data_IF_127646480892
#
_entry.id   IF_127646480892
#
_cell.length_a   1.000
_cell.length_b   1.000
_cell.length_c   1.000
_cell.angle_alpha   90.00
_cell.angle_beta   90.00
_cell.angle_gamma   90.00
#
_symmetry.space_group_name_H-M   'P 1'
#
loop_
_entity.id
_entity.type
_entity.pdbx_description
1 polymer ?
#
# COMPACT_ATOMS: atom_id res chain seq x y z
N UNK A 1 -12.86 15.94 -16.43
CA UNK A 1 -12.60 14.88 -15.21
C UNK A 1 -11.23 14.49 -14.97
N UNK A 2 -10.53 13.49 -16.40
CA UNK A 2 -9.79 12.69 -16.01
C UNK A 2 -8.32 13.93 -16.16
N UNK A 3 -8.20 14.96 -16.38
CA UNK A 3 -7.32 15.40 -16.29
C UNK A 3 -7.15 16.16 -15.07
N UNK A 4 -7.84 16.05 -14.15
CA UNK A 4 -7.99 16.82 -12.48
C UNK A 4 -7.76 15.77 -12.14
N UNK A 5 -8.27 14.64 -11.86
CA UNK A 5 -7.53 13.47 -11.50
C UNK A 5 -6.41 12.70 -11.23
N UNK A 6 -5.86 13.25 -12.66
CA UNK A 6 -4.50 13.29 -12.82
C UNK A 6 -3.29 13.98 -12.00
N UNK A 7 -4.36 15.55 -12.25
CA UNK A 7 -3.31 16.48 -11.22
C UNK A 7 -3.12 16.06 -9.70
N UNK A 8 -4.57 15.41 -9.67
CA UNK A 8 -4.75 15.73 -8.04
C UNK A 8 -3.63 14.36 -7.29
N UNK A 9 -4.09 12.91 -8.19
CA UNK A 9 -2.95 11.63 -7.94
C UNK A 9 -1.35 11.95 -7.63
N UNK A 10 -0.76 12.97 -8.72
CA UNK A 10 0.39 13.47 -9.21
C UNK A 10 0.97 14.39 -7.97
N UNK A 11 -0.38 15.36 -7.74
CA UNK A 11 -0.11 16.42 -6.21
C UNK A 11 0.57 15.60 -5.16
N UNK A 12 -0.54 14.01 -4.76
CA UNK A 12 -0.41 13.72 -3.88
C UNK A 12 0.68 12.81 -3.77
N UNK A 13 1.42 12.22 -5.27
CA UNK A 13 2.88 11.43 -5.61
C UNK A 13 3.92 12.20 -5.05
N UNK A 14 3.94 13.38 -5.01
CA UNK A 14 5.01 14.42 -5.26
C UNK A 14 4.99 14.68 -3.59
N UNK A 15 3.92 14.82 -3.02
CA UNK A 15 3.80 14.79 -1.52
C UNK A 15 4.29 14.09 -0.88
N UNK A 16 3.81 12.27 -1.28
CA UNK A 16 4.12 11.14 -0.86
C UNK A 16 6.04 10.82 -0.81
N UNK A 17 6.61 11.71 -1.50
CA UNK A 17 8.08 11.41 -2.19
C UNK A 17 8.68 12.86 -1.38
N UNK A 18 7.95 13.82 -0.85
CA UNK A 18 8.26 14.87 -0.09
C UNK A 18 8.34 14.26 1.37
N UNK A 19 7.45 13.73 1.74
CA UNK A 19 6.72 13.43 3.57
C UNK A 19 8.08 12.22 3.49
N UNK A 20 8.47 11.20 2.63
CA UNK A 20 8.78 9.88 3.08
C UNK A 20 10.38 10.13 2.01
N UNK A 21 10.91 11.44 2.13
CA UNK A 21 12.64 11.44 1.93
C UNK A 21 12.96 10.86 2.86
N UNK A 22 14.06 9.73 2.61
CA UNK A 22 14.89 9.69 0.78
C UNK A 22 14.36 8.28 0.67
N UNK A 23 13.19 7.54 0.83
CA UNK A 23 12.78 6.42 0.51
C UNK A 23 12.81 6.30 -1.42
N UNK A 24 12.46 7.59 -1.57
CA UNK A 24 12.30 7.64 -3.74
C UNK A 24 14.22 7.46 -4.03
N UNK A 25 15.22 7.51 -3.24
CA UNK A 25 16.12 7.25 -3.41
C UNK A 25 17.06 5.97 -3.09
N UNK A 26 16.37 4.96 -2.46
CA UNK A 26 16.61 4.24 -1.83
C UNK A 26 15.50 2.58 -1.78
N UNK A 27 15.12 2.86 -3.10
CA UNK A 27 13.57 1.81 -3.34
C UNK A 27 13.89 0.37 -3.84
N UNK A 28 15.17 0.40 -3.44
CA UNK A 28 16.26 -1.37 -4.11
C UNK A 28 16.58 -1.69 -2.51
N UNK A 29 16.79 -0.16 -1.92
CA UNK A 29 18.56 -1.41 -1.54
C UNK A 29 17.23 -0.80 0.60
N UNK A 30 17.07 -0.28 0.25
CA UNK A 30 16.16 0.42 2.06
C UNK A 30 14.42 0.13 1.54
N UNK A 31 14.03 -0.08 2.92
CA UNK A 31 12.66 0.34 3.53
C UNK A 31 12.28 1.46 4.28
N UNK A 32 11.29 1.75 4.34
CA UNK A 32 11.04 3.13 5.24
C UNK A 32 10.83 2.31 6.56
N UNK A 33 10.47 3.23 7.52
CA UNK A 33 10.03 2.78 9.36
C UNK A 33 11.02 2.56 10.10
N UNK A 34 10.86 1.98 11.18
CA UNK A 34 12.26 1.28 12.52
C UNK A 34 12.45 -0.36 12.05
N UNK A 35 13.12 -0.88 12.80
CA UNK A 35 13.67 -1.98 12.52
C UNK A 35 12.51 -3.18 13.20
N UNK A 36 11.84 -2.85 13.12
CA UNK A 36 10.43 -4.03 13.97
C UNK A 36 9.03 -3.87 12.68
N UNK A 37 8.06 -2.98 12.85
CA UNK A 37 6.69 -3.55 11.82
C UNK A 37 7.53 -3.72 10.23
N UNK A 38 8.02 -2.78 9.72
CA UNK A 38 8.53 -2.86 8.43
C UNK A 38 9.19 -3.77 8.09
N UNK A 39 10.19 -4.99 8.57
CA UNK A 39 10.67 -6.17 8.25
C UNK A 39 9.09 -7.15 8.86
N UNK A 40 8.46 -7.09 9.21
CA UNK A 40 7.30 -8.32 9.38
C UNK A 40 6.34 -7.83 8.44
N UNK A 41 6.01 -6.80 7.96
CA UNK A 41 5.65 -6.33 6.56
C UNK A 41 6.14 -6.95 5.23
N UNK A 42 7.33 -6.96 5.06
CA UNK A 42 8.28 -7.10 4.24
C UNK A 42 8.10 -8.67 4.31
N UNK A 43 8.71 -9.41 5.36
CA UNK A 43 8.10 -10.76 5.21
C UNK A 43 7.35 -11.44 5.06
N UNK A 44 6.17 -10.59 5.05
CA UNK A 44 4.67 -10.87 4.93
C UNK A 44 4.24 -10.76 3.32
N UNK A 45 4.87 -10.20 2.56
CA UNK A 45 4.85 -10.25 1.28
C UNK A 45 5.85 -11.12 0.49
N UNK A 46 7.19 -11.07 1.30
CA UNK A 46 7.76 -12.21 0.73
C UNK A 46 7.15 -14.04 0.76
N UNK A 47 6.60 -13.84 1.88
CA UNK A 47 5.94 -14.85 2.45
C UNK A 47 4.55 -15.29 1.37
N UNK A 48 4.00 -14.50 1.45
CA UNK A 48 2.54 -15.01 -0.03
C UNK A 48 2.98 -15.22 -1.22
N UNK A 49 4.66 -14.64 -1.81
CA UNK A 49 4.97 -15.36 -2.49
C UNK A 49 5.88 -16.86 -2.76
N UNK A 50 5.79 -16.92 -1.10
CA UNK A 50 6.57 -18.76 -1.18
C UNK A 50 5.37 -19.14 -1.46
N UNK A 51 4.87 -19.10 0.02
CA UNK A 51 3.35 -20.34 -0.03
C UNK A 51 2.57 -20.07 -1.43
N UNK A 52 2.53 -18.89 -2.21
CA UNK A 52 1.66 -19.44 -3.61
C UNK A 52 2.64 -20.11 -4.71
N UNK A 53 3.86 -19.58 -4.52
CA UNK A 53 4.94 -20.09 -6.19
C UNK A 53 5.65 -21.12 -6.08
N UNK A 54 6.40 -21.15 -4.50
CA UNK A 54 6.99 -22.26 -3.98
C UNK A 54 6.55 -23.28 -3.32
N UNK A 55 5.23 -23.42 -2.25
CA UNK A 55 5.31 -24.27 -1.36
C UNK A 55 3.74 -25.32 -2.08
N UNK A 56 2.76 -24.12 -2.27
CA UNK A 56 1.80 -24.38 -2.95
C UNK A 56 0.57 -24.56 -1.79
N UNK A 57 1.05 -24.08 -0.32
CA UNK A 57 0.50 -24.21 0.50
C UNK A 57 -0.34 -22.74 0.64
N UNK A 58 -1.20 -22.89 2.01
CA UNK A 58 -2.41 -21.71 2.33
C UNK A 58 -0.80 -20.60 2.66
N UNK A 59 -1.03 -19.35 2.48
CA UNK A 59 -0.66 -18.00 3.10
C UNK A 59 -1.19 -17.83 4.36
N UNK A 60 -2.01 -18.06 5.05
CA UNK A 60 -3.08 -17.95 6.16
C UNK A 60 -1.92 -18.55 7.13
N UNK A 61 -1.03 -20.18 7.03
CA UNK A 61 -0.44 -20.86 8.13
C UNK A 61 1.15 -21.00 7.34
N UNK A 62 1.84 -21.08 8.75
CA UNK A 62 3.78 -20.97 7.88
C UNK A 62 3.85 -21.64 8.94
N UNK A 63 4.71 -22.82 8.27
CA UNK A 63 5.99 -23.46 9.57
C UNK A 63 6.81 -22.75 9.86
N UNK A 64 7.72 -21.69 9.22
CA UNK A 64 9.26 -21.07 9.41
C UNK A 64 8.96 -20.43 10.47
N UNK A 65 7.79 -20.08 11.39
CA UNK A 65 7.49 -19.58 12.83
C UNK A 65 7.07 -21.07 13.73
N UNK A 66 7.92 -21.13 14.86
CA UNK A 66 7.09 -22.18 15.84
C UNK A 66 7.60 -23.29 15.33
N UNK A 67 8.47 -23.85 15.07
CA UNK A 67 8.66 -25.18 14.63
C UNK A 67 9.12 -26.20 15.58
N UNK A 68 8.11 -27.52 15.74
CA UNK A 68 7.80 -28.20 14.67
C UNK A 68 6.02 -27.99 14.23
N UNK A 69 5.48 -27.08 15.32
CA UNK A 69 4.37 -26.89 15.43
C UNK A 69 3.41 -26.27 14.22
N UNK A 70 4.19 -25.19 13.92
CA UNK A 70 3.89 -23.87 12.41
C UNK A 70 2.88 -22.74 13.38
N UNK A 71 2.07 -22.19 12.96
CA UNK A 71 1.80 -20.93 13.36
C UNK A 71 0.60 -20.52 12.58
N UNK A 72 -1.19 -20.06 12.96
CA UNK A 72 -1.59 -19.41 11.89
C UNK A 72 -1.56 -18.04 11.70
N UNK A 73 -1.51 -17.14 10.44
CA UNK A 73 -1.23 -16.31 10.34
C UNK A 73 -2.80 -15.46 9.95
N UNK A 74 -4.47 -15.84 10.45
CA UNK A 74 -5.20 -15.02 10.15
C UNK A 74 -5.37 -13.85 11.10
N UNK A 75 -4.94 -14.23 12.41
CA UNK A 75 -4.86 -13.05 13.44
C UNK A 75 -3.88 -12.03 13.44
N UNK A 76 -2.80 -12.78 12.43
CA UNK A 76 -1.47 -12.23 12.47
C UNK A 76 -1.81 -10.67 11.38
N UNK A 77 -0.71 -9.64 11.37
CA UNK A 77 -0.81 -8.56 10.52
C UNK A 77 -0.59 -8.96 8.97
N UNK A 78 -1.01 -10.29 8.40
CA UNK A 78 -0.26 -10.59 6.88
C UNK A 78 -1.50 -9.90 6.48
N UNK A 79 -1.24 -9.21 5.22
CA UNK A 79 -2.26 -8.34 4.41
C UNK A 79 -2.02 -8.91 3.24
N UNK A 80 -3.12 -9.98 2.86
CA UNK A 80 -2.74 -10.88 1.59
C UNK A 80 -2.81 -10.13 0.22
N UNK A 81 -4.04 -8.70 0.09
CA UNK A 81 -4.00 -8.42 -0.64
C UNK A 81 -2.90 -7.78 -1.58
N UNK A 82 -1.86 -6.74 -0.25
CA UNK A 82 -0.71 -6.36 -0.59
C UNK A 82 0.84 -7.36 -1.24
N UNK A 83 0.37 -8.58 -0.71
CA UNK A 83 1.24 -9.54 -1.29
C UNK A 83 0.64 -9.79 -2.79
N UNK A 84 -0.52 -9.86 -3.10
CA UNK A 84 -1.22 -10.52 -4.67
C UNK A 84 -0.91 -9.20 -5.32
N UNK A 85 -0.98 -7.55 -5.10
CA UNK A 85 -1.17 -7.10 -5.93
C UNK A 85 0.11 -6.39 -6.71
N UNK A 86 1.22 -6.63 -5.70
CA UNK A 86 2.74 -7.03 -5.78
C UNK A 86 3.22 -7.79 -6.36
N UNK A 87 3.18 -8.91 -6.07
CA UNK A 87 3.29 -10.13 -7.33
C UNK A 87 3.88 -9.65 -8.18
N UNK A 88 3.45 -9.68 -9.08
CA UNK A 88 4.37 -8.91 -10.50
C UNK A 88 5.86 -8.18 -10.16
N UNK A 89 5.84 -6.84 -9.60
CA UNK A 89 6.23 -5.97 -9.18
C UNK A 89 7.54 -7.17 -8.23
N UNK A 90 7.49 -7.81 -7.64
CA UNK A 90 8.53 -8.46 -6.48
C UNK A 90 8.88 -9.52 -7.47
N UNK A 91 8.48 -10.29 -8.70
CA UNK A 91 8.97 -11.36 -9.49
C UNK A 91 9.84 -10.62 -10.55
N UNK A 92 9.79 -9.31 -10.96
CA UNK A 92 10.59 -8.52 -11.95
C UNK A 92 11.42 -7.51 -11.15
N UNK A 93 11.54 -7.19 -10.10
CA UNK A 93 12.29 -5.83 -9.55
C UNK A 93 12.91 -6.45 -8.40
N UNK A 94 12.24 -7.62 -7.85
CA UNK A 94 12.55 -7.83 -6.13
C UNK A 94 11.68 -6.85 -5.09
N UNK A 95 11.94 -8.04 -3.97
CA UNK A 95 10.73 -7.41 -2.84
C UNK A 95 10.83 -5.91 -1.91
N UNK A 96 12.24 -5.38 -2.26
CA UNK A 96 11.95 -3.88 -1.71
C UNK A 96 11.09 -2.93 -2.70
N UNK A 97 11.24 -3.42 -3.82
CA UNK A 97 10.12 -2.61 -5.15
C UNK A 97 8.92 -2.77 -4.53
N UNK A 98 8.94 -3.68 -4.31
CA UNK A 98 7.26 -4.05 -4.16
C UNK A 98 6.63 -3.89 -3.01
N UNK A 99 7.48 -3.69 -1.80
CA UNK A 99 6.80 -3.36 -0.69
C UNK A 99 6.88 -1.67 -0.72
N UNK A 100 7.97 -1.04 -1.30
CA UNK A 100 8.23 0.47 -1.14
C UNK A 100 7.16 0.79 -2.07
N UNK A 101 6.74 -0.02 -3.36
CA UNK A 101 5.27 0.59 -3.97
C UNK A 101 3.89 0.30 -3.14
N UNK A 102 3.95 -0.66 -2.20
CA UNK A 102 2.67 -0.87 -1.13
C UNK A 102 2.98 0.72 -0.36
N UNK A 103 3.82 0.87 0.30
CA UNK A 103 3.85 2.60 1.19
C UNK A 103 3.45 3.65 0.09
N UNK A 104 4.71 3.36 -1.04
CA UNK A 104 4.01 5.09 -2.00
C UNK A 104 2.72 4.91 -2.62
N UNK A 105 1.85 3.52 -2.98
CA UNK A 105 0.47 3.62 -3.54
C UNK A 105 -0.58 3.92 -2.04
N UNK A 106 -0.30 2.95 -0.55
CA UNK A 106 -1.10 3.71 0.02
C UNK A 106 -1.03 5.24 0.47
N UNK A 107 -0.33 5.61 0.66
CA UNK A 107 -0.14 7.45 0.80
C UNK A 107 -0.66 8.17 -0.25
N UNK A 108 -0.68 7.83 -1.35
CA UNK A 108 -1.55 8.52 -2.63
C UNK A 108 -2.42 8.03 -2.10
N UNK A 109 -2.79 6.90 -2.34
CA UNK A 109 -4.72 6.22 -2.48
C UNK A 109 -5.48 6.79 -1.02
N UNK A 110 -4.91 7.31 0.08
CA UNK A 110 -5.32 7.88 1.28
C UNK A 110 -5.66 9.15 1.05
N UNK A 111 -4.48 10.09 0.84
CA UNK A 111 -5.04 11.44 0.44
C UNK A 111 -5.85 11.72 -0.88
N UNK A 112 -5.70 11.13 -2.06
CA UNK A 112 -6.76 11.15 -3.47
C UNK A 112 -8.25 10.89 -2.71
N UNK A 113 -8.61 9.50 -1.62
CA UNK A 113 -9.70 9.28 -0.84
C UNK A 113 -10.44 10.11 0.23
N UNK A 114 -9.12 10.76 1.40
CA UNK A 114 -8.97 12.39 1.87
C UNK A 114 -10.19 13.35 1.21
N UNK A 115 -9.33 13.45 -0.49
CA UNK A 115 -9.84 14.97 -1.32
C UNK A 115 -11.17 14.56 -2.00
N UNK A 116 -11.44 12.75 -2.38
CA UNK A 116 -12.81 12.77 -2.67
C UNK A 116 -13.74 12.48 -1.35
N UNK A 117 -13.25 12.43 -0.33
CA UNK A 117 -14.38 12.48 0.74
C UNK A 117 -14.95 13.97 1.21
N UNK A 118 -13.87 15.29 1.04
CA UNK A 118 -14.08 16.30 1.31
C UNK A 118 -14.91 16.74 0.23
N UNK A 119 -14.52 16.33 -1.03
CA UNK A 119 -15.21 16.88 -2.24
C UNK A 119 -17.07 16.23 -2.09
N UNK A 120 -17.13 15.31 -1.53
CA UNK A 120 -18.41 14.49 -1.64
C UNK A 120 -18.85 15.25 -0.59
N UNK A 121 -18.47 15.68 0.80
CA UNK A 121 -19.21 16.19 1.82
C UNK A 121 -19.90 17.60 1.15
N UNK A 122 -18.61 18.69 0.87
CA UNK A 122 -18.58 20.00 0.71
C UNK A 122 -19.88 20.14 -0.90
N UNK A 123 -19.92 19.18 -1.62
CA UNK A 123 -21.02 19.67 -2.64
C UNK A 123 -22.27 18.88 -2.04
N UNK A 124 -22.25 18.15 -1.19
CA UNK A 124 -23.75 17.92 -0.43
C UNK A 124 -24.40 18.86 0.63
N UNK A 125 -23.28 19.83 1.40
CA UNK A 125 -23.52 20.83 2.03
C UNK A 125 -23.99 21.57 1.55
N UNK A 126 -22.97 22.17 0.18
CA UNK A 126 -23.10 23.76 -0.08
C UNK A 126 -24.78 23.61 -0.37
N UNK A 127 -25.16 24.64 -0.09
CA UNK A 127 -26.96 25.27 0.33
C UNK A 127 -26.73 25.26 -1.45
N UNK A 128 -28.09 24.50 -1.67
CA UNK A 128 -29.04 25.37 -2.99
C UNK A 128 -29.77 26.24 -2.62
N UNK A 129 -28.73 27.48 -2.80
CA UNK A 129 -29.43 28.67 -2.45
C UNK A 129 -28.79 29.87 -2.98
N UNK A 130 -27.93 29.56 -4.21
CA UNK A 130 -27.55 30.92 -4.87
C UNK A 130 -27.88 30.46 -6.02
N UNK A 131 -28.93 29.78 -7.05
CA UNK A 131 -28.77 29.73 -8.40
C UNK A 131 -30.41 30.29 -8.88
N UNK A 132 -30.72 31.17 -7.95
CA UNK A 132 -31.73 32.20 -8.39
C UNK A 132 -31.11 33.88 -8.45
N UNK A 133 -31.09 34.57 -9.53
CA UNK A 133 -30.57 35.49 -9.70
C UNK A 133 -29.24 36.08 -10.62
N UNK A 134 -29.59 35.45 -12.27
CA UNK A 134 -29.19 36.25 -13.20
C UNK A 134 -29.57 35.47 -14.38
#
# INVERSE_FOLDING_TARGET
>A
MKRHTLLILLGYFGLTVLLTWPVALHLTDAIPGDGFDGWQNYWNLWWVKQALLVEGTNPFFTDYLYPPTGVSLLFHTLNIFNGLWTLPLQLNFGLAIAYNSVVITSYVMAGYGGYLLSLHTLTRFSPAGSRSLR
#
